data_IF_822892782276
#
_entry.id   IF_822892782276
#
_cell.length_a   1.000
_cell.length_b   1.000
_cell.length_c   1.000
_cell.angle_alpha   90.00
_cell.angle_beta   90.00
_cell.angle_gamma   90.00
#
_symmetry.space_group_name_H-M   'P 1'
#
loop_
_entity.id
_entity.type
_entity.pdbx_description
1 polymer ?
#
# COMPACT_ATOMS: atom_id res chain seq x y z
N UNK A 1 -10.80 -18.71 25.32
CA UNK A 1 -9.99 -18.56 24.48
C UNK A 1 -10.28 -17.05 23.97
N UNK A 2 -9.06 -16.18 24.54
CA UNK A 2 -9.15 -14.92 23.74
C UNK A 2 -9.08 -14.94 22.71
N UNK A 3 -9.55 -14.24 21.82
CA UNK A 3 -9.28 -14.05 20.35
C UNK A 3 -8.30 -12.54 19.93
N UNK A 4 -7.19 -12.80 19.51
CA UNK A 4 -6.21 -11.66 19.48
C UNK A 4 -6.10 -10.99 17.94
N UNK A 5 -5.51 -10.26 17.73
CA UNK A 5 -4.78 -9.48 16.53
C UNK A 5 -3.71 -9.69 16.64
N UNK A 6 -3.13 -9.92 15.85
CA UNK A 6 -1.51 -9.70 15.71
C UNK A 6 -1.23 -8.40 14.03
N UNK A 7 -0.46 -7.88 14.50
CA UNK A 7 0.02 -6.52 13.67
C UNK A 7 1.27 -6.24 13.59
N UNK A 8 1.86 -6.12 12.37
CA UNK A 8 3.47 -6.18 12.15
C UNK A 8 2.95 -5.04 11.36
N UNK A 9 4.23 -4.06 11.65
CA UNK A 9 4.25 -2.80 10.83
C UNK A 9 5.73 -3.05 9.79
N UNK A 10 5.81 -2.40 9.03
CA UNK A 10 6.49 -2.11 7.60
C UNK A 10 6.59 -0.79 6.72
N UNK A 11 8.21 -0.61 6.36
CA UNK A 11 7.96 0.65 6.05
C UNK A 11 8.48 0.31 4.20
N UNK A 12 7.54 1.07 2.88
CA UNK A 12 7.60 1.20 1.83
C UNK A 12 7.98 2.31 1.27
N UNK A 13 9.36 2.99 0.36
CA UNK A 13 9.43 3.89 0.36
C UNK A 13 9.24 4.18 -1.08
N UNK A 14 9.29 5.83 -1.53
CA UNK A 14 9.03 5.93 -2.81
C UNK A 14 10.64 6.63 -2.88
N UNK A 15 11.60 6.27 -3.58
CA UNK A 15 12.81 7.09 -3.25
C UNK A 15 12.81 8.28 -4.05
N UNK A 16 13.39 9.59 -3.12
CA UNK A 16 13.73 10.52 -4.16
C UNK A 16 14.28 10.13 -5.60
N UNK A 17 13.40 11.01 -6.41
CA UNK A 17 13.78 11.13 -8.07
C UNK A 17 13.52 9.74 -8.81
N UNK A 18 12.33 9.13 -7.41
CA UNK A 18 11.81 7.78 -8.26
C UNK A 18 10.28 8.40 -8.38
N UNK A 19 9.51 7.50 -8.95
CA UNK A 19 7.99 7.37 -8.91
C UNK A 19 7.25 6.27 -8.34
N UNK A 20 7.99 5.48 -7.68
CA UNK A 20 6.97 4.04 -7.17
C UNK A 20 7.80 3.32 -6.12
N UNK A 21 7.42 2.93 -5.26
CA UNK A 21 7.55 1.87 -4.31
C UNK A 21 8.16 0.39 -4.71
N UNK A 22 9.18 -0.31 -3.93
CA UNK A 22 9.30 -1.68 -4.00
C UNK A 22 8.04 -2.45 -4.08
N UNK A 23 8.15 -3.44 -5.05
CA UNK A 23 6.64 -4.33 -4.74
C UNK A 23 6.81 -5.23 -3.35
N UNK A 24 5.35 -5.39 -3.16
CA UNK A 24 4.75 -5.97 -1.68
C UNK A 24 3.88 -7.39 -2.62
N UNK A 25 5.20 -8.44 -1.53
CA UNK A 25 4.17 -9.74 -2.03
C UNK A 25 3.27 -9.96 -1.38
N UNK A 26 1.83 -9.98 -1.71
CA UNK A 26 0.43 -10.35 -0.94
C UNK A 26 0.94 -12.20 -0.50
N UNK A 27 1.49 -13.20 -1.35
CA UNK A 27 1.49 -14.31 -0.60
C UNK A 27 2.32 -14.52 0.43
N UNK A 28 3.76 -13.58 0.65
CA UNK A 28 4.49 -13.76 1.85
C UNK A 28 3.92 -12.39 2.95
N UNK A 29 3.53 -11.57 2.45
CA UNK A 29 3.34 -10.22 3.32
C UNK A 29 2.08 -10.05 3.69
N UNK A 30 1.12 -10.77 3.51
CA UNK A 30 -0.40 -10.42 4.03
C UNK A 30 -1.10 -11.52 3.69
N UNK A 31 -0.92 -13.25 3.34
CA UNK A 31 -2.05 -14.10 2.67
C UNK A 31 -2.88 -13.96 3.78
N UNK A 32 -2.27 -14.06 5.45
CA UNK A 32 -3.34 -14.08 6.06
C UNK A 32 -3.80 -13.36 6.84
N UNK A 33 -3.54 -11.92 6.17
CA UNK A 33 -4.10 -10.87 7.09
C UNK A 33 -6.05 -10.19 6.56
N UNK A 34 -6.45 -9.56 7.72
CA UNK A 34 -7.48 -9.55 7.51
C UNK A 34 -7.75 -8.31 7.33
N UNK A 35 -6.69 -7.06 7.28
CA UNK A 35 -6.43 -6.07 6.85
C UNK A 35 -5.70 -5.63 6.88
N UNK A 36 -5.27 -4.03 5.95
CA UNK A 36 -4.10 -3.81 5.60
C UNK A 36 -4.37 -1.96 5.74
N UNK A 37 -3.20 -1.45 6.39
CA UNK A 37 -3.57 -0.01 7.08
C UNK A 37 -2.21 0.41 6.63
N UNK A 38 -2.45 1.68 5.63
CA UNK A 38 -1.31 2.39 5.20
C UNK A 38 -1.34 3.60 5.49
N UNK A 39 -0.48 4.33 5.95
CA UNK A 39 -0.31 5.75 6.74
C UNK A 39 0.97 6.39 6.06
N UNK A 40 0.25 7.90 5.16
CA UNK A 40 0.92 8.66 4.68
C UNK A 40 1.53 9.37 5.47
N UNK A 41 3.39 9.73 4.81
CA UNK A 41 3.81 10.79 5.40
C UNK A 41 3.12 11.86 5.63
N UNK A 42 3.69 13.16 6.75
CA UNK A 42 2.95 13.55 6.69
C UNK A 42 3.02 14.85 5.30
N UNK A 43 3.98 14.84 4.54
CA UNK A 43 4.46 15.71 3.41
C UNK A 43 3.84 14.83 2.10
N UNK A 44 3.39 15.30 1.07
CA UNK A 44 3.72 14.37 -0.01
C UNK A 44 3.77 15.45 -1.36
N UNK A 45 4.43 14.68 -2.24
CA UNK A 45 4.21 16.24 -3.64
C UNK A 45 2.98 16.41 -4.02
N UNK A 46 2.85 17.31 -4.50
CA UNK A 46 1.23 17.87 -5.84
C UNK A 46 1.47 17.18 -6.81
N UNK A 47 1.08 15.87 -6.22
CA UNK A 47 1.55 14.11 -7.58
C UNK A 47 -0.02 13.58 -7.57
N UNK A 48 -0.25 12.51 -8.27
CA UNK A 48 -1.91 11.80 -7.92
C UNK A 48 -1.02 11.01 -7.71
N UNK A 49 -1.20 10.15 -6.37
CA UNK A 49 -0.44 8.85 -5.92
C UNK A 49 -1.53 7.69 -6.21
N UNK A 50 -1.59 6.46 -6.53
CA UNK A 50 -2.34 5.19 -6.95
C UNK A 50 -1.65 4.19 -6.31
N UNK A 51 -2.68 3.26 -6.15
CA UNK A 51 -2.60 1.71 -5.37
C UNK A 51 -2.00 0.78 -6.82
N UNK A 52 -1.24 0.25 -7.39
CA UNK A 52 -1.28 -0.63 -8.25
C UNK A 52 -1.27 -2.15 -7.60
N UNK A 53 -2.27 -3.43 -8.33
CA UNK A 53 -1.92 -4.49 -8.08
C UNK A 53 -1.33 -5.40 -8.97
N UNK A 54 -1.13 -6.41 -8.54
CA UNK A 54 -0.80 -7.34 -10.00
C UNK A 54 -0.99 -8.85 -9.47
N UNK A 55 -1.71 -9.56 -10.67
CA UNK A 55 -1.79 -10.67 -10.12
C UNK A 55 -0.76 -12.09 -11.25
N UNK A 56 0.12 -11.56 -11.53
CA UNK A 56 1.06 -12.22 -11.75
C UNK A 56 2.74 -12.06 -11.37
N UNK A 57 2.51 -10.75 -10.53
CA UNK A 57 3.82 -10.07 -9.53
C UNK A 57 4.87 -9.30 -10.60
N UNK A 58 4.19 -9.38 -11.97
CA UNK A 58 5.23 -8.39 -13.01
C UNK A 58 4.29 -7.52 -13.59
N UNK A 59 2.91 -8.05 -14.08
CA UNK A 59 2.15 -6.61 -14.65
C UNK A 59 1.60 -6.01 -13.54
N UNK A 60 1.54 -4.86 -13.52
CA UNK A 60 0.71 -3.87 -12.82
C UNK A 60 -0.44 -2.78 -13.59
N UNK A 61 -1.46 -2.96 -12.39
CA UNK A 61 -2.41 -2.28 -12.81
C UNK A 61 -2.95 -1.11 -12.01
N UNK A 62 -3.65 -0.01 -12.16
CA UNK A 62 -4.36 0.76 -10.91
C UNK A 62 -5.35 0.07 -10.25
N UNK A 63 -5.15 -0.31 -8.94
CA UNK A 63 -6.44 -0.61 -8.04
C UNK A 63 -7.87 0.19 -8.41
N UNK A 64 -8.69 -0.75 -8.45
CA UNK A 64 -9.99 0.42 -8.60
C UNK A 64 -11.55 -0.65 -8.23
N UNK A 65 -12.19 -0.13 -7.78
CA UNK A 65 -13.76 -1.02 -7.22
C UNK A 65 -14.49 -0.86 -8.72
N UNK A 66 -13.70 -0.72 -9.95
CA UNK A 66 -14.52 -0.79 -10.67
C UNK A 66 -15.03 0.48 -11.60
N UNK A 67 -15.17 1.42 -10.68
CA UNK A 67 -15.65 2.80 -11.38
C UNK A 67 -15.20 3.93 -10.71
N UNK A 68 -14.28 3.62 -9.81
CA UNK A 68 -13.18 4.60 -9.18
C UNK A 68 -11.77 3.83 -8.87
N UNK A 69 -10.71 4.44 -8.74
CA UNK A 69 -9.90 4.43 -8.47
C UNK A 69 -9.17 4.69 -6.80
N UNK A 70 -9.12 3.41 -6.16
CA UNK A 70 -9.03 3.12 -4.66
C UNK A 70 -7.75 3.92 -4.40
N UNK A 71 -8.38 4.97 -3.40
CA UNK A 71 -7.24 6.20 -3.10
C UNK A 71 -6.01 5.99 -2.62
N UNK A 72 -5.04 6.45 -2.32
CA UNK A 72 -4.09 6.47 -1.54
C UNK A 72 -4.69 7.28 -0.33
N UNK A 73 -4.00 7.24 0.90
CA UNK A 73 -4.52 8.42 2.27
C UNK A 73 -3.42 9.87 1.62
N UNK A 74 -4.10 11.14 1.32
CA UNK A 74 -3.66 12.32 1.89
C UNK A 74 -2.57 12.60 2.95
N UNK A 75 -1.71 13.09 2.73
CA UNK A 75 -0.86 13.36 3.61
C UNK A 75 -0.61 13.60 4.99
N UNK A 76 -0.38 12.91 6.06
CA UNK A 76 -0.93 12.51 7.16
C UNK A 76 -1.91 11.98 7.96
N UNK A 77 -2.53 11.35 6.98
CA UNK A 77 -3.37 9.88 6.44
C UNK A 77 -3.44 8.84 6.99
N UNK A 78 -4.42 7.95 7.48
CA UNK A 78 -4.26 6.73 6.85
C UNK A 78 -5.32 6.45 6.87
N UNK A 79 -5.27 5.21 5.52
CA UNK A 79 -6.48 4.35 5.40
C UNK A 79 -6.75 2.80 5.68
N UNK A 80 -7.93 2.12 5.98
CA UNK A 80 -7.88 0.72 5.98
C UNK A 80 -8.02 0.12 4.76
N UNK A 81 -7.34 -0.83 4.14
CA UNK A 81 -8.04 -1.68 3.34
C UNK A 81 -8.49 -2.99 3.64
N UNK A 82 -8.60 -3.62 2.71
CA UNK A 82 -8.86 -5.59 2.72
C UNK A 82 -9.08 -5.42 1.63
N UNK A 83 -9.44 -4.84 0.15
CA UNK A 83 -9.62 -5.40 -1.17
C UNK A 83 -8.13 -5.95 -2.00
N UNK A 84 -6.80 -5.25 -1.18
CA UNK A 84 -5.46 -5.91 -1.75
C UNK A 84 -5.10 -7.63 -1.23
N UNK A 85 -5.92 -7.73 -0.05
CA UNK A 85 -5.97 -9.12 0.32
C UNK A 85 -5.79 -10.11 -0.80
N UNK A 86 -6.64 -10.20 -1.99
CA UNK A 86 -6.62 -10.93 -3.11
C UNK A 86 -5.94 -10.57 -4.22
N UNK A 87 -4.33 -9.64 -3.80
CA UNK A 87 -3.76 -9.80 -5.42
C UNK A 87 -2.50 -10.28 -4.46
N UNK A 88 -1.85 -10.70 -5.98
CA UNK A 88 -0.28 -12.00 -5.18
C UNK A 88 0.28 -10.54 -5.58
N UNK A 89 0.58 -9.42 -5.51
CA UNK A 89 1.58 -8.33 -5.44
C UNK A 89 0.80 -6.94 -5.29
N UNK A 90 1.27 -6.03 -4.54
CA UNK A 90 1.11 -4.32 -5.16
C UNK A 90 2.20 -3.36 -4.78
N UNK A 91 1.62 -2.38 -5.35
CA UNK A 91 2.86 -1.23 -4.41
C UNK A 91 2.13 0.51 -4.92
N UNK A 92 2.81 1.18 -4.41
CA UNK A 92 2.23 2.53 -4.21
C UNK A 92 2.88 3.03 -5.51
N UNK A 93 2.33 4.08 -6.04
CA UNK A 93 2.82 4.67 -7.69
C UNK A 93 2.50 6.02 -7.74
N UNK A 94 3.46 7.15 -8.24
CA UNK A 94 3.21 8.67 -8.10
C UNK A 94 3.01 8.81 -9.19
N UNK A 95 2.10 9.78 -9.53
CA UNK A 95 2.15 10.31 -11.25
C UNK A 95 3.59 11.04 -11.80
N UNK A 96 4.54 11.07 -10.80
CA UNK A 96 5.95 11.58 -11.19
C UNK A 96 6.51 11.63 -10.03
N UNK A 97 8.11 12.00 -10.36
CA UNK A 97 9.06 11.71 -9.49
C UNK A 97 8.93 12.78 -8.35
N UNK A 98 9.23 12.00 -6.98
CA UNK A 98 9.08 12.67 -5.85
C UNK A 98 10.52 13.35 -5.58
N UNK A 99 10.28 14.43 -4.84
CA UNK A 99 11.08 15.49 -4.70
C UNK A 99 12.50 14.75 -3.57
N UNK A 100 11.90 14.07 -2.48
CA UNK A 100 12.33 13.57 -1.29
C UNK A 100 12.06 12.14 -0.76
N UNK A 101 12.54 11.59 -0.16
CA UNK A 101 12.15 9.90 0.01
C UNK A 101 10.57 10.23 0.73
N UNK A 102 9.72 9.47 0.14
CA UNK A 102 8.29 9.35 0.78
C UNK A 102 7.97 8.07 1.20
N UNK A 103 8.23 7.76 2.85
CA UNK A 103 7.80 6.69 3.97
C UNK A 103 6.13 6.49 4.13
N UNK A 104 5.75 5.55 3.23
CA UNK A 104 4.46 4.94 3.72
C UNK A 104 4.89 3.99 4.92
N UNK A 105 4.20 4.13 6.46
CA UNK A 105 4.15 2.86 7.55
C UNK A 105 3.08 2.36 7.01
N UNK A 106 2.75 1.06 6.54
CA UNK A 106 2.27 -0.04 6.41
C UNK A 106 2.03 -0.65 7.60
N UNK A 107 0.58 -1.28 8.13
CA UNK A 107 0.60 -2.39 9.17
C UNK A 107 -0.63 -3.64 8.70
N UNK A 108 -0.03 -4.63 8.65
CA UNK A 108 -0.91 -5.71 8.72
C UNK A 108 -1.77 -6.28 9.49
N UNK A 109 -2.93 -6.63 9.48
CA UNK A 109 -3.40 -7.46 10.80
C UNK A 109 -4.06 -8.52 10.51
N UNK A 110 -3.66 -9.29 11.34
CA UNK A 110 -4.84 -10.63 10.98
C UNK A 110 -5.16 -11.36 12.36
N UNK A 111 -5.86 -12.59 12.38
CA UNK A 111 -7.02 -12.94 13.59
C UNK A 111 -5.87 -14.24 13.83
N UNK A 112 -4.95 -13.91 15.48
CA UNK A 112 -3.93 -15.03 15.78
C UNK A 112 -4.67 -16.59 16.07
#
# INVERSE_FOLDING_TARGET
MTQSFDARLFDIVIPSGSNVTRSISGAYEYSDAVAITIQSPATLDALTFTIEISNDGTNFATMSDGTNNIPVPAAGTAIQYTDMLGARAWRIKASGNVAADRTFLVSKQWTA
#
